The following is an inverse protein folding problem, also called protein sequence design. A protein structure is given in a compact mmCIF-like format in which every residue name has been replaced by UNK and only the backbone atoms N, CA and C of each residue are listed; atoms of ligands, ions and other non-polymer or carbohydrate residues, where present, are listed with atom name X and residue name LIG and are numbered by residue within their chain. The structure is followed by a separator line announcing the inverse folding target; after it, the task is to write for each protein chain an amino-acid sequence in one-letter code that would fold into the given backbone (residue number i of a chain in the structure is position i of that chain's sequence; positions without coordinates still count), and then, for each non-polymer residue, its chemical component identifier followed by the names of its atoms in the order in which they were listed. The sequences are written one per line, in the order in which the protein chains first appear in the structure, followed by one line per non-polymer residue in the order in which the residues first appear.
data_IF_353862629699
#
_entry.id   IF_353862629699
#
_cell.length_a   1.000
_cell.length_b   1.000
_cell.length_c   1.000
_cell.angle_alpha   90.00
_cell.angle_beta   90.00
_cell.angle_gamma   90.00
#
_symmetry.space_group_name_H-M   'P 1'
#
loop_
_entity.id
_entity.type
_entity.pdbx_description
1 polymer ?
#
# COMPACT_ATOMS: atom_id res chain seq x y z
N UNK A 1 33.41 19.34 10.95
CA UNK A 1 32.51 18.75 11.59
C UNK A 1 31.10 18.94 11.73
N UNK A 2 30.35 18.22 10.60
CA UNK A 2 28.86 18.59 10.26
C UNK A 2 27.63 17.20 10.31
N UNK A 3 28.36 16.31 11.45
CA UNK A 3 27.78 15.26 11.55
C UNK A 3 26.32 15.27 12.51
N UNK A 4 26.21 16.10 13.03
CA UNK A 4 24.82 16.10 14.43
C UNK A 4 23.81 15.96 13.58
N UNK A 5 23.25 16.48 12.26
CA UNK A 5 22.11 16.26 11.74
C UNK A 5 21.31 14.96 10.72
N UNK A 6 22.63 14.04 10.17
CA UNK A 6 21.99 13.56 9.69
C UNK A 6 21.88 11.76 10.56
N UNK A 7 22.28 12.32 11.96
CA UNK A 7 22.25 11.12 13.22
C UNK A 7 20.83 11.42 13.65
N UNK A 8 20.27 12.52 13.63
CA UNK A 8 18.55 12.58 14.14
C UNK A 8 18.28 12.18 13.30
N UNK A 9 18.40 12.45 11.92
CA UNK A 9 17.22 12.26 10.72
C UNK A 9 17.24 10.16 10.64
N UNK A 10 18.01 9.66 10.78
CA UNK A 10 18.28 8.37 11.25
C UNK A 10 17.34 7.43 12.03
N UNK A 11 16.89 8.38 13.32
CA UNK A 11 16.24 7.91 14.81
C UNK A 11 14.78 8.35 15.05
N UNK A 12 14.07 8.44 13.58
CA UNK A 12 12.97 8.62 13.07
C UNK A 12 12.62 7.81 12.14
N UNK A 13 13.01 6.47 11.30
CA UNK A 13 12.52 5.32 10.92
C UNK A 13 12.07 4.43 12.31
N UNK A 14 10.27 4.26 11.61
CA UNK A 14 10.15 2.63 12.77
C UNK A 14 10.08 1.78 11.97
N UNK A 15 9.26 1.23 12.50
CA UNK A 15 9.38 0.11 11.73
C UNK A 15 7.50 -0.85 12.28
N UNK A 16 6.53 -1.22 11.32
CA UNK A 16 5.72 -1.75 12.17
C UNK A 16 5.87 -2.85 12.53
N UNK A 17 4.54 -3.47 13.44
CA UNK A 17 4.86 -4.88 13.89
C UNK A 17 4.65 -5.64 12.58
N UNK A 18 4.87 -7.29 12.64
CA UNK A 18 4.80 -7.97 11.45
C UNK A 18 3.68 -8.41 11.23
N UNK A 19 3.41 -8.48 9.90
CA UNK A 19 1.81 -8.58 9.78
C UNK A 19 1.71 -9.62 8.65
N UNK A 20 0.97 -10.24 8.90
CA UNK A 20 0.61 -11.91 7.43
C UNK A 20 -0.09 -11.24 6.47
N UNK A 21 0.29 -11.29 5.41
CA UNK A 21 0.02 -11.18 4.17
C UNK A 21 -0.56 -12.47 3.53
N UNK A 22 -1.85 -12.47 3.37
CA UNK A 22 -2.34 -13.60 2.58
C UNK A 22 -2.76 -13.38 1.39
N UNK A 23 -2.69 -14.41 0.18
CA UNK A 23 -2.59 -14.82 -1.03
C UNK A 23 -2.02 -13.29 -2.04
N UNK A 24 -0.36 -12.99 -1.41
CA UNK A 24 0.63 -12.10 -1.72
C UNK A 24 0.88 -12.06 -3.29
N UNK A 25 0.81 -10.96 -3.59
CA UNK A 25 0.77 -10.77 -5.16
C UNK A 25 1.99 -11.55 -6.03
N UNK A 26 2.10 -11.98 -6.82
CA UNK A 26 3.32 -12.71 -7.65
C UNK A 26 4.08 -11.95 -7.63
N UNK A 27 4.06 -11.04 -8.07
CA UNK A 27 5.50 -10.14 -8.03
C UNK A 27 6.68 -10.22 -6.66
N UNK A 28 5.75 -10.59 -4.97
CA UNK A 28 6.60 -10.12 -4.49
C UNK A 28 7.54 -11.80 -4.41
N UNK A 29 7.29 -12.73 -5.47
CA UNK A 29 8.03 -14.12 -5.65
C UNK A 29 8.48 -13.79 -6.78
N UNK A 30 8.72 -12.70 -7.62
CA UNK A 30 9.37 -12.52 -8.71
C UNK A 30 10.96 -13.15 -8.62
N UNK A 31 11.23 -14.04 -9.70
CA UNK A 31 12.79 -14.77 -9.83
C UNK A 31 13.30 -14.22 -10.71
N UNK A 32 14.13 -14.54 -10.82
CA UNK A 32 15.54 -15.25 -12.09
C UNK A 32 16.81 -15.33 -11.84
N UNK A 33 17.05 -16.03 -13.25
CA UNK A 33 18.37 -16.74 -13.09
C UNK A 33 19.26 -16.21 -14.43
N UNK A 34 20.30 -16.73 -14.79
CA UNK A 34 21.07 -16.48 -15.97
C UNK A 34 20.81 -16.40 -17.35
N UNK A 35 19.43 -16.92 -17.48
CA UNK A 35 18.57 -17.14 -18.78
C UNK A 35 17.39 -16.62 -18.90
N UNK A 36 16.83 -16.11 -17.08
CA UNK A 36 15.80 -15.25 -16.84
C UNK A 36 15.33 -14.88 -16.46
N UNK A 37 14.13 -13.33 -16.25
CA UNK A 37 13.70 -12.31 -15.45
C UNK A 37 12.26 -12.31 -15.45
N UNK A 38 11.81 -12.36 -14.32
CA UNK A 38 10.08 -12.27 -14.03
C UNK A 38 9.92 -11.00 -14.20
N UNK A 39 9.33 -9.96 -15.24
CA UNK A 39 9.05 -8.98 -15.04
C UNK A 39 8.06 -8.24 -14.43
N UNK A 40 8.02 -6.89 -14.64
CA UNK A 40 6.75 -5.87 -14.43
C UNK A 40 5.48 -6.62 -13.32
N UNK A 41 4.48 -5.89 -13.49
CA UNK A 41 4.25 -6.03 -12.04
C UNK A 41 2.43 -6.66 -12.36
N UNK A 42 1.72 -6.70 -10.66
CA UNK A 42 0.86 -6.46 -10.53
C UNK A 42 -0.25 -5.49 -9.87
N UNK A 43 -1.26 -4.53 -9.97
CA UNK A 43 -1.46 -4.25 -9.39
C UNK A 43 -3.04 -4.74 -8.42
N UNK A 44 -3.01 -4.43 -7.05
CA UNK A 44 -3.78 -5.43 -6.29
C UNK A 44 -4.38 -4.55 -5.74
N UNK A 45 -5.65 -5.57 -5.04
CA UNK A 45 -6.27 -4.99 -3.93
C UNK A 45 -6.24 -5.19 -2.26
N UNK A 46 -5.78 -4.76 -1.65
CA UNK A 46 -5.43 -5.20 0.19
C UNK A 46 -6.39 -4.47 0.45
N UNK A 47 -6.75 -5.92 1.69
CA UNK A 47 -7.89 -5.49 2.55
C UNK A 47 -7.28 -5.83 3.91
N UNK A 48 -8.10 -4.98 4.99
CA UNK A 48 -7.41 -5.53 6.11
C UNK A 48 -8.86 -6.32 6.87
N UNK A 49 -7.89 -7.61 7.25
CA UNK A 49 -9.10 -8.57 8.25
C UNK A 49 -8.64 -7.98 9.69
N UNK A 50 -7.79 -8.11 10.33
CA UNK A 50 -7.58 -7.66 11.38
C UNK A 50 -6.21 -6.39 11.52
N UNK A 51 -5.72 -6.14 12.65
CA UNK A 51 -4.40 -5.08 12.67
C UNK A 51 -3.07 -5.96 12.86
N UNK A 52 -3.10 -7.54 12.48
CA UNK A 52 -2.01 -8.07 12.22
C UNK A 52 -1.89 -8.67 10.76
N UNK A 53 -3.34 -8.53 10.39
CA UNK A 53 -3.56 -9.40 8.76
C UNK A 53 -3.80 -9.27 7.90
N UNK A 54 -3.55 -8.87 6.70
CA UNK A 54 -4.18 -8.53 5.67
C UNK A 54 -4.14 -9.43 4.49
N UNK A 55 -5.50 -9.37 3.62
CA UNK A 55 -5.89 -9.96 2.63
C UNK A 55 -5.33 -9.16 1.53
N UNK A 56 -4.99 -9.73 0.10
CA UNK A 56 -4.95 -9.23 -0.95
C UNK A 56 -6.29 -10.46 -1.95
N UNK A 57 -7.16 -9.29 -2.56
CA UNK A 57 -8.10 -10.26 -3.53
C UNK A 57 -6.94 -10.12 -4.54
N UNK A 58 -7.65 -11.01 -5.92
CA UNK A 58 -7.16 -11.80 -7.21
C UNK A 58 -7.20 -9.99 -7.95
N UNK A 59 -5.99 -9.45 -8.60
CA UNK A 59 -5.39 -8.29 -9.45
C UNK A 59 -6.63 -8.13 -9.79
N UNK A 60 -6.29 -6.29 -9.69
CA UNK A 60 -6.99 -5.50 -11.31
C UNK A 60 -6.39 -5.89 -12.28
N UNK A 61 -4.98 -5.59 -12.05
CA UNK A 61 -4.00 -5.99 -13.00
C UNK A 61 -3.10 -6.60 -12.90
N UNK A 62 -2.63 -7.49 -14.08
CA UNK A 62 -1.44 -8.70 -13.87
C UNK A 62 -0.51 -8.21 -15.03
N UNK A 63 0.46 -8.05 -15.22
CA UNK A 63 1.19 -8.24 -16.18
C UNK A 63 2.17 -9.27 -16.50
N UNK A 64 2.27 -9.82 -15.46
CA UNK A 64 3.47 -11.01 -15.16
C UNK A 64 4.52 -11.41 -16.98
N UNK A 65 5.35 -10.87 -16.80
CA UNK A 65 6.45 -11.51 -17.97
C UNK A 65 7.28 -12.35 -17.65
N UNK A 66 8.20 -12.94 -18.74
CA UNK A 66 9.43 -13.37 -18.32
C UNK A 66 10.46 -12.77 -19.45
N UNK A 67 11.53 -11.52 -19.32
CA UNK A 67 11.80 -11.39 -19.86
C UNK A 67 13.45 -12.74 -19.97
N UNK A 68 13.66 -12.65 -21.02
CA UNK A 68 15.26 -14.55 -21.69
C UNK A 68 16.15 -13.27 -21.83
N UNK A 69 17.19 -13.84 -21.02
CA UNK A 69 18.35 -12.83 -21.01
C UNK A 69 18.68 -14.06 -22.08
N UNK A 70 19.88 -13.51 -22.80
CA UNK A 70 20.83 -13.99 -23.71
C UNK A 70 22.45 -14.20 -23.42
N UNK A 71 23.12 -15.25 -23.40
CA UNK A 71 24.23 -15.08 -22.83
C UNK A 71 25.22 -14.41 -23.75
N UNK A 72 24.99 -14.76 -24.66
CA UNK A 72 25.68 -14.18 -25.93
C UNK A 72 25.67 -12.62 -25.68
N UNK A 73 24.82 -11.51 -25.31
CA UNK A 73 24.50 -10.36 -25.42
C UNK A 73 24.51 -9.51 -23.84
N UNK A 74 26.06 -10.23 -23.07
CA UNK A 74 26.21 -9.35 -21.67
C UNK A 74 25.17 -9.56 -20.66
N UNK A 75 24.12 -10.18 -20.90
CA UNK A 75 23.05 -10.48 -20.20
C UNK A 75 22.02 -9.22 -20.16
N UNK A 76 21.54 -9.21 -21.64
CA UNK A 76 20.44 -7.91 -22.31
C UNK A 76 19.11 -8.86 -21.87
N UNK A 77 18.00 -8.44 -22.27
CA UNK A 77 16.44 -9.19 -22.40
C UNK A 77 16.94 -9.30 -23.92
N UNK A 78 16.48 -10.46 -24.59
CA UNK A 78 16.61 -10.44 -25.89
C UNK A 78 15.25 -11.24 -26.44
N UNK A 79 14.79 -11.59 -25.44
CA UNK A 79 12.88 -11.80 -26.05
C UNK A 79 12.15 -11.53 -24.27
N UNK A 80 10.86 -10.55 -24.06
CA UNK A 80 9.67 -10.61 -23.35
C UNK A 80 8.41 -11.58 -23.76
N UNK A 81 8.42 -12.56 -23.10
CA UNK A 81 7.23 -13.37 -22.82
C UNK A 81 5.77 -13.08 -21.61
N UNK A 82 4.86 -12.83 -22.35
CA UNK A 82 3.89 -12.50 -21.62
C UNK A 82 3.34 -14.07 -20.79
N UNK A 83 3.85 -14.14 -19.46
CA UNK A 83 3.37 -15.66 -18.42
C UNK A 83 2.03 -14.90 -17.81
N UNK A 84 1.39 -13.76 -17.43
CA UNK A 84 -0.04 -13.65 -17.72
C UNK A 84 -0.49 -12.43 -18.23
N UNK A 85 -1.44 -12.35 -18.58
CA UNK A 85 -2.02 -11.03 -19.34
C UNK A 85 -3.47 -11.05 -19.18
N UNK A 86 -3.62 -10.06 -18.20
CA UNK A 86 -4.75 -9.74 -17.48
C UNK A 86 -4.90 -8.05 -17.69
N UNK A 87 -4.24 -7.70 -18.58
CA UNK A 87 -3.93 -6.44 -19.78
C UNK A 87 -5.91 -5.69 -19.84
N UNK A 88 -6.43 -6.29 -20.12
CA UNK A 88 -7.68 -5.89 -20.14
C UNK A 88 -8.85 -4.62 -19.25
N UNK A 89 -7.76 -4.16 -18.55
CA UNK A 89 -8.15 -3.28 -17.71
C UNK A 89 -8.51 -1.85 -18.36
N UNK A 90 -7.88 -1.10 -19.40
CA UNK A 90 -8.55 -0.99 -19.97
C UNK A 90 -10.08 -0.58 -20.72
N UNK A 91 -10.49 -2.22 -20.65
CA UNK A 91 -12.15 -2.22 -20.97
C UNK A 91 -12.88 -1.70 -19.67
N UNK A 92 -13.72 -0.51 -19.82
CA UNK A 92 -14.40 -0.39 -18.63
C UNK A 92 -15.21 -1.38 -18.08
N UNK A 93 -15.90 -2.49 -18.68
CA UNK A 93 -16.49 -3.69 -18.75
C UNK A 93 -16.08 -4.48 -17.68
N UNK A 94 -14.67 -5.00 -17.81
CA UNK A 94 -13.59 -5.83 -17.56
C UNK A 94 -13.64 -5.03 -15.99
N UNK A 95 -13.18 -3.73 -16.19
CA UNK A 95 -13.00 -3.34 -14.50
C UNK A 95 -14.03 -3.34 -13.80
N UNK A 96 -15.24 -2.78 -14.18
CA UNK A 96 -16.91 -2.88 -13.71
C UNK A 96 -16.94 -3.85 -13.10
N UNK A 97 -16.91 -5.24 -13.61
CA UNK A 97 -16.97 -6.37 -12.92
C UNK A 97 -16.05 -6.98 -11.89
N UNK A 98 -14.30 -6.25 -12.48
CA UNK A 98 -13.74 -6.60 -11.08
C UNK A 98 -13.93 -6.21 -9.71
N UNK A 99 -14.05 -4.51 -9.93
CA UNK A 99 -14.67 -3.89 -8.83
C UNK A 99 -15.96 -4.13 -8.47
N UNK A 100 -16.68 -4.77 -8.76
CA UNK A 100 -18.11 -5.38 -8.39
C UNK A 100 -18.27 -6.40 -8.01
N UNK A 101 -17.13 -7.35 -8.01
CA UNK A 101 -16.30 -8.74 -7.30
C UNK A 101 -16.07 -8.37 -6.20
N UNK A 102 -14.88 -7.15 -6.37
CA UNK A 102 -13.92 -6.31 -5.07
C UNK A 102 -14.97 -6.14 -4.10
N UNK A 103 -16.28 -5.33 -4.22
CA UNK A 103 -16.87 -4.95 -2.89
C UNK A 103 -17.26 -5.99 -2.77
N UNK A 104 -18.12 -7.50 -3.46
CA UNK A 104 -18.87 -8.48 -3.09
C UNK A 104 -17.82 -9.10 -2.03
N UNK A 105 -16.37 -9.57 -2.16
CA UNK A 105 -15.69 -10.42 -1.65
C UNK A 105 -15.19 -9.53 -0.48
N UNK A 106 -15.05 -8.14 -0.20
CA UNK A 106 -14.68 -7.43 1.25
C UNK A 106 -16.26 -7.23 2.01
N UNK A 107 -17.15 -7.20 1.10
CA UNK A 107 -18.57 -7.48 2.13
C UNK A 107 -18.98 -9.14 2.59
N UNK A 108 -18.44 -10.49 1.85
CA UNK A 108 -18.55 -11.31 1.97
C UNK A 108 -18.01 -11.96 2.96
N UNK A 109 -16.77 -11.08 3.26
CA UNK A 109 -15.47 -11.60 3.75
C UNK A 109 -15.63 -11.17 5.26
N UNK A 110 -16.33 -10.09 5.20
CA UNK A 110 -16.41 -8.58 6.34
C UNK A 110 -15.30 -7.90 6.75
N UNK A 111 -14.39 -7.82 5.18
CA UNK A 111 -12.95 -7.57 5.53
C UNK A 111 -12.86 -5.71 5.10
N UNK A 112 -12.11 -4.89 5.88
CA UNK A 112 -11.86 -3.22 5.42
C UNK A 112 -11.12 -3.10 4.26
N UNK A 113 -11.52 -2.26 3.15
CA UNK A 113 -10.81 -2.03 1.95
C UNK A 113 -9.37 -1.16 3.09
N UNK A 114 -8.03 -1.60 2.50
CA UNK A 114 -6.96 -1.25 3.35
C UNK A 114 -6.48 0.01 2.14
N UNK A 115 -6.30 -0.35 0.99
CA UNK A 115 -6.14 0.65 -0.77
C UNK A 115 -5.90 -0.42 -1.41
N UNK A 116 -4.75 0.37 -2.51
CA UNK A 116 -4.31 -0.59 -3.33
C UNK A 116 -3.02 -0.63 -3.85
N UNK A 117 -2.15 -2.01 -3.71
CA UNK A 117 -0.94 -2.25 -4.34
C UNK A 117 -0.28 -2.34 -5.15
N UNK A 118 0.47 -1.47 -6.20
CA UNK A 118 1.33 -1.53 -7.10
C UNK A 118 2.60 -2.33 -6.83
N UNK A 119 2.79 -3.52 -7.13
CA UNK A 119 4.12 -3.95 -7.14
C UNK A 119 5.00 -4.20 -8.48
N UNK A 120 5.42 -3.82 -8.72
CA UNK A 120 6.89 -4.04 -10.32
C UNK A 120 7.80 -4.92 -10.03
N UNK A 121 7.87 -5.72 -10.66
CA UNK A 121 9.06 -7.01 -10.00
C UNK A 121 9.97 -6.37 -11.14
N UNK A 122 11.70 -7.04 -10.41
CA UNK A 122 13.26 -6.21 -11.52
C UNK A 122 12.93 -5.50 -12.30
N UNK A 123 11.91 -4.11 -12.22
CA UNK A 123 12.34 -2.91 -13.09
C UNK A 123 12.15 -1.67 -12.59
N UNK A 124 13.75 -1.25 -12.12
CA UNK A 124 13.95 -0.66 -11.46
C UNK A 124 14.34 1.01 -12.40
N UNK A 125 13.96 1.17 -13.44
CA UNK A 125 13.96 2.02 -14.18
C UNK A 125 12.51 2.54 -14.50
N UNK A 126 11.30 1.87 -13.67
CA UNK A 126 10.10 2.35 -13.91
C UNK A 126 9.76 3.25 -13.30
N UNK A 127 8.55 4.16 -13.89
CA UNK A 127 8.30 5.38 -13.51
C UNK A 127 7.48 5.42 -12.55
N UNK A 128 7.20 3.92 -11.31
CA UNK A 128 6.78 4.59 -9.79
C UNK A 128 7.76 6.03 -8.66
N UNK A 129 9.04 5.69 -9.37
CA UNK A 129 9.45 6.67 -8.72
C UNK A 129 10.52 7.68 -9.49
N UNK A 130 9.59 8.77 -9.95
CA UNK A 130 10.15 9.79 -10.95
C UNK A 130 11.22 10.38 -10.44
N UNK A 131 12.19 10.37 -9.40
CA UNK A 131 13.06 11.29 -9.00
C UNK A 131 14.15 10.76 -7.96
N UNK A 132 14.59 9.46 -9.31
CA UNK A 132 15.59 8.54 -8.73
C UNK A 132 16.57 8.90 -9.61
N UNK A 133 17.93 9.45 -8.84
CA UNK A 133 18.95 9.42 -10.34
C UNK A 133 19.65 8.46 -11.04
N UNK A 134 19.46 8.74 -11.86
CA UNK A 134 20.24 7.16 -13.10
C UNK A 134 21.25 6.16 -12.67
N UNK A 135 22.73 7.15 -11.85
CA UNK A 135 23.44 5.77 -10.82
C UNK A 135 23.20 5.49 -10.30
N UNK A 136 21.90 6.03 -9.55
CA UNK A 136 21.48 4.59 -8.16
C UNK A 136 20.42 3.99 -8.72
N UNK A 137 19.68 4.17 -10.10
CA UNK A 137 18.88 3.07 -10.64
C UNK A 137 19.83 1.97 -11.62
N UNK A 138 20.87 2.24 -11.75
CA UNK A 138 21.58 1.28 -12.25
C UNK A 138 22.21 0.58 -11.14
N UNK A 139 22.78 1.30 -9.64
CA UNK A 139 23.13 0.52 -9.24
C UNK A 139 22.31 -0.38 -8.25
N UNK A 140 21.07 -0.27 -8.25
CA UNK A 140 20.42 -1.00 -7.63
C UNK A 140 19.91 -2.20 -8.89
N UNK A 141 19.68 -2.03 -10.16
CA UNK A 141 20.08 -2.91 -11.18
C UNK A 141 20.90 -3.66 -11.38
N UNK A 142 22.16 -3.15 -10.74
CA UNK A 142 23.22 -4.42 -10.59
C UNK A 142 23.52 -5.09 -9.61
N UNK A 143 23.03 -4.51 -8.38
CA UNK A 143 23.07 -5.22 -7.06
C UNK A 143 21.72 -6.43 -7.22
N UNK A 144 20.39 -6.06 -7.89
CA UNK A 144 19.51 -7.08 -8.66
C UNK A 144 20.31 -8.18 -9.47
N UNK A 145 21.04 -7.72 -10.30
CA UNK A 145 21.81 -8.86 -11.19
C UNK A 145 22.25 -9.78 -10.68
N UNK A 146 23.23 -8.86 -9.49
CA UNK A 146 24.19 -9.65 -8.16
C UNK A 146 23.76 -10.78 -7.91
N UNK A 147 22.18 -10.37 -7.53
CA UNK A 147 21.59 -11.52 -6.88
C UNK A 147 20.98 -12.39 -7.03
N UNK A 148 20.55 -12.16 -8.31
CA UNK A 148 19.87 -13.07 -9.43
C UNK A 148 20.49 -14.18 -9.73
N UNK A 149 22.55 -14.23 -10.01
CA UNK A 149 23.27 -14.53 -10.52
C UNK A 149 23.56 -15.76 -9.15
N UNK A 150 22.85 -15.59 -8.01
CA UNK A 150 23.28 -16.37 -6.88
C UNK A 150 22.28 -17.71 -6.81
N UNK A 151 21.31 -17.65 -7.68
CA UNK A 151 19.79 -18.94 -7.39
C UNK A 151 18.60 -17.93 -6.63
N UNK A 152 18.09 -17.34 -7.22
CA UNK A 152 16.27 -16.98 -6.82
C UNK A 152 16.37 -16.42 -5.21
N UNK A 153 15.53 -15.30 -5.14
CA UNK A 153 15.16 -14.46 -4.29
C UNK A 153 14.00 -14.51 -3.90
N UNK A 154 13.11 -15.44 -4.46
CA UNK A 154 11.85 -16.00 -3.59
C UNK A 154 11.43 -15.64 -1.81
N UNK A 155 10.24 -15.01 -1.14
CA UNK A 155 10.29 -14.83 -0.24
C UNK A 155 9.51 -16.27 -0.05
N UNK A 156 10.04 -17.22 0.71
CA UNK A 156 9.20 -18.34 0.81
C UNK A 156 8.31 -18.68 1.42
N UNK A 157 6.81 -18.62 0.48
CA UNK A 157 5.41 -18.86 0.87
C UNK A 157 5.09 -19.54 1.48
N UNK A 158 4.59 -19.38 3.07
CA UNK A 158 4.32 -20.91 3.37
C UNK A 158 2.71 -21.12 2.96
N UNK A 159 2.68 -22.13 2.85
CA UNK A 159 0.99 -23.09 2.04
C UNK A 159 0.59 -22.95 3.49
N UNK A 160 -0.40 -22.33 3.43
CA UNK A 160 -1.61 -23.31 4.78
C UNK A 160 -2.90 -23.71 3.93
N UNK A 161 -3.49 -24.62 4.53
CA UNK A 161 -4.89 -24.89 3.68
C UNK A 161 -4.83 -24.48 2.39
N UNK A 162 -4.00 -24.31 1.38
CA UNK A 162 -4.00 -24.05 0.23
C UNK A 162 -4.05 -22.41 0.04
N UNK A 163 -3.86 -21.97 0.81
CA UNK A 163 -3.49 -20.16 0.82
C UNK A 163 -2.02 -20.23 1.01
N UNK A 164 -1.45 -19.18 0.05
CA UNK A 164 -0.36 -18.94 0.06
C UNK A 164 0.05 -17.73 0.80
N UNK A 165 0.95 -17.82 1.83
CA UNK A 165 1.37 -15.99 3.47
C UNK A 165 2.81 -15.79 3.01
N UNK A 166 2.89 -14.48 3.48
CA UNK A 166 3.90 -13.86 3.77
C UNK A 166 3.91 -13.37 4.77
N UNK A 167 4.66 -13.49 5.62
CA UNK A 167 5.32 -11.94 6.24
C UNK A 167 5.88 -10.81 5.63
N UNK A 168 4.82 -9.19 6.28
CA UNK A 168 5.66 -8.26 5.84
C UNK A 168 5.60 -7.63 6.83
N UNK A 169 6.08 -6.25 6.61
CA UNK A 169 6.93 -5.27 7.45
C UNK A 169 6.84 -4.11 6.62
N UNK A 170 6.26 -3.03 7.18
CA UNK A 170 6.52 -1.95 6.67
C UNK A 170 7.48 -0.97 7.67
N UNK A 171 8.66 -0.11 6.67
CA UNK A 171 9.73 0.82 7.18
C UNK A 171 9.62 1.59 6.65
N UNK A 172 10.07 2.85 7.23
CA UNK A 172 10.00 4.41 7.23
C UNK A 172 9.56 5.54 8.05
N UNK A 173 9.24 6.56 7.82
CA UNK A 173 9.15 7.84 8.84
C UNK A 173 7.65 7.53 9.40
N UNK A 174 7.52 7.95 10.48
CA UNK A 174 6.48 7.95 11.60
C UNK A 174 5.18 8.49 10.60
N UNK A 175 5.01 9.46 10.33
CA UNK A 175 4.42 10.22 9.67
C UNK A 175 3.34 9.56 8.65
N UNK A 176 3.97 8.45 7.86
CA UNK A 176 3.84 8.01 6.43
C UNK A 176 3.22 6.47 7.14
N UNK A 177 4.01 5.86 8.58
CA UNK A 177 3.73 4.69 8.38
C UNK A 177 2.60 4.78 9.77
N UNK A 178 2.38 5.98 10.55
CA UNK A 178 0.62 5.61 10.92
C UNK A 178 -0.52 5.71 10.30
N UNK A 179 0.17 6.16 9.04
CA UNK A 179 -1.28 6.41 7.83
C UNK A 179 -1.53 5.06 7.35
N UNK A 180 -0.61 4.57 6.85
CA UNK A 180 -0.75 2.88 6.78
C UNK A 180 -0.77 1.95 7.16
N UNK A 181 -0.53 2.09 8.89
CA UNK A 181 -1.33 0.83 9.71
C UNK A 181 -1.49 1.31 10.72
N UNK A 182 -2.48 0.17 11.43
CA UNK A 182 -3.34 1.02 12.70
C UNK A 182 -1.90 0.66 13.68
N UNK A 183 -2.31 1.66 14.83
CA UNK A 183 -1.15 1.65 16.01
C UNK A 183 -1.55 0.60 16.32
N UNK A 184 -0.48 -0.15 17.15
CA UNK A 184 -0.89 -1.23 18.22
C UNK A 184 -1.73 -1.10 19.20
N UNK A 185 -2.14 -0.30 19.22
CA UNK A 185 -2.82 -0.06 20.42
C UNK A 185 -4.64 0.27 20.02
N UNK A 186 -5.21 0.52 18.92
CA UNK A 186 -5.97 0.18 18.28
C UNK A 186 -6.28 -1.07 17.85
N UNK A 187 -6.47 -1.93 18.61
CA UNK A 187 -7.22 -3.50 18.80
C UNK A 187 -8.31 -3.67 18.30
N UNK A 188 -9.17 -2.36 17.73
CA UNK A 188 -10.08 -2.77 17.71
C UNK A 188 -10.33 -2.62 15.50
N UNK A 189 -8.88 -1.98 15.30
CA UNK A 189 -8.82 -1.86 14.03
C UNK A 189 -10.33 -0.40 13.80
N UNK A 190 -10.92 -0.53 14.62
CA UNK A 190 -12.22 0.94 14.18
C UNK A 190 -11.23 2.64 13.93
N UNK A 191 -10.36 2.94 14.82
CA UNK A 191 -9.49 4.08 14.93
C UNK A 191 -8.81 4.21 13.18
N UNK A 192 -8.09 2.87 13.02
CA UNK A 192 -7.39 2.92 11.34
C UNK A 192 -8.72 2.68 10.66
N UNK A 193 -9.80 2.71 10.39
CA UNK A 193 -10.79 2.59 9.96
C UNK A 193 -11.34 4.18 9.38
N UNK A 194 -11.08 4.51 10.73
CA UNK A 194 -11.45 6.31 10.68
C UNK A 194 -11.02 7.33 10.33
N UNK A 195 -9.17 6.58 10.77
CA UNK A 195 -8.21 7.63 9.25
C UNK A 195 -7.59 7.10 8.28
N UNK A 196 -8.12 6.41 7.61
CA UNK A 196 -8.25 5.51 6.47
C UNK A 196 -9.25 5.46 5.35
N UNK A 197 -10.45 6.13 5.60
CA UNK A 197 -11.44 7.08 4.88
C UNK A 197 -10.95 8.08 4.75
N UNK A 198 -10.63 9.05 4.87
CA UNK A 198 -10.09 10.52 4.41
C UNK A 198 -8.55 10.40 4.30
N UNK A 199 -7.89 9.39 3.70
CA UNK A 199 -6.40 9.80 3.41
C UNK A 199 -6.75 9.78 2.21
N UNK A 200 -5.94 10.87 1.60
CA UNK A 200 -5.55 10.52 -0.07
C UNK A 200 -3.79 10.30 -0.20
N UNK A 201 -3.67 10.08 -0.82
CA UNK A 201 -2.08 9.64 -1.65
C UNK A 201 -1.97 8.66 -1.86
N UNK A 202 -0.60 8.13 -1.80
CA UNK A 202 0.72 6.49 -1.29
C UNK A 202 1.42 6.73 -1.07
N UNK A 203 2.14 6.11 -0.61
CA UNK A 203 3.32 5.88 -0.22
C UNK A 203 4.41 5.01 -1.49
N UNK A 204 5.79 5.14 -1.64
CA UNK A 204 6.23 4.42 -2.62
C UNK A 204 7.73 4.08 -1.76
N UNK A 205 8.28 2.77 -2.63
CA UNK A 205 9.39 2.24 -2.00
C UNK A 205 10.05 1.39 -2.92
N UNK A 206 10.89 0.51 -2.01
CA UNK A 206 11.82 -0.76 -2.44
C UNK A 206 10.85 -2.20 -1.30
N UNK A 207 10.99 -2.82 -1.81
CA UNK A 207 10.53 -4.49 -1.16
C UNK A 207 12.00 -5.01 -1.06
N UNK A 208 12.21 -5.63 -0.16
CA UNK A 208 13.63 -6.14 0.62
C UNK A 208 12.96 -7.70 1.06
N UNK A 209 13.75 -8.61 0.89
CA UNK A 209 13.53 -9.96 1.03
C UNK A 209 15.17 -9.30 2.77
N UNK A 210 14.50 -10.21 4.13
CA UNK A 210 15.44 -9.80 5.26
C UNK A 210 14.41 -10.94 6.10
N UNK A 211 15.57 -12.09 6.13
CA UNK A 211 15.65 -12.93 7.34
C UNK A 211 14.00 -13.54 6.93
N UNK A 212 13.92 -13.29 5.76
CA UNK A 212 11.95 -14.40 5.22
C UNK A 212 11.02 -13.51 5.96
N UNK A 213 11.36 -11.98 6.07
CA UNK A 213 10.23 -10.71 6.16
C UNK A 213 10.71 -10.17 4.66
N UNK A 214 9.23 -10.13 3.79
CA UNK A 214 9.32 -8.80 2.97
C UNK A 214 9.09 -7.29 3.63
N UNK A 215 10.07 -6.49 3.68
CA UNK A 215 10.01 -5.34 4.19
C UNK A 215 10.29 -4.39 3.90
N UNK A 216 8.80 -3.29 3.28
CA UNK A 216 8.09 -3.23 2.50
C UNK A 216 9.12 -1.18 2.89
N UNK A 217 10.22 -0.72 2.71
CA UNK A 217 11.15 0.23 2.94
C UNK A 217 10.21 1.54 2.07
N UNK A 218 9.64 2.37 2.92
CA UNK A 218 9.07 3.37 2.51
C UNK A 218 10.35 4.61 1.99
N UNK A 219 10.02 5.21 0.50
CA UNK A 219 11.18 6.12 0.11
C UNK A 219 10.61 7.26 -0.28
N UNK A 220 9.68 7.45 -0.12
CA UNK A 220 8.39 8.66 -0.59
C UNK A 220 6.74 8.39 -0.17
N UNK A 221 6.65 9.40 0.38
CA UNK A 221 4.95 10.02 0.26
C UNK A 221 4.45 10.80 -0.11
N UNK A 222 3.27 10.55 -0.39
CA UNK A 222 2.44 12.09 -0.65
C UNK A 222 1.42 12.33 0.19
N UNK A 223 1.15 11.24 1.36
CA UNK A 223 0.32 11.76 2.68
C UNK A 223 0.79 12.63 3.86
N UNK A 224 1.75 12.73 3.65
CA UNK A 224 2.34 14.48 4.81
C UNK A 224 2.38 15.62 3.61
N UNK A 225 1.88 15.75 2.41
CA UNK A 225 1.60 16.87 1.70
C UNK A 225 2.82 17.79 1.40
N UNK A 226 4.08 16.88 1.36
CA UNK A 226 5.08 17.67 1.15
C UNK A 226 5.28 16.81 -0.34
N UNK A 227 5.87 17.80 -1.29
CA UNK A 227 5.82 17.53 -2.86
C UNK A 227 7.05 15.84 -2.64
N UNK A 228 6.49 14.74 -3.72
CA UNK A 228 7.19 13.37 -3.85
C UNK A 228 8.96 13.68 -3.61
N UNK A 229 9.07 13.08 -2.84
CA UNK A 229 10.81 13.19 -2.74
C UNK A 229 11.41 11.68 -1.73
N UNK A 230 12.37 11.36 -3.16
CA UNK A 230 12.91 10.47 -2.18
C UNK A 230 13.35 10.82 -0.79
N UNK A 231 13.79 10.02 0.09
CA UNK A 231 14.47 10.07 1.41
C UNK A 231 15.84 9.42 1.04
N UNK A 232 16.93 10.49 0.35
CA UNK A 232 17.92 10.08 -0.13
C UNK A 232 18.77 9.31 1.30
N UNK A 233 18.15 9.78 2.34
CA UNK A 233 19.17 9.27 3.44
C UNK A 233 18.86 7.36 3.63
N UNK A 234 17.88 7.27 3.50
CA UNK A 234 17.25 6.02 4.15
C UNK A 234 17.40 5.21 2.44
N UNK A 235 17.49 5.25 1.22
CA UNK A 235 18.16 5.08 0.01
C UNK A 235 19.59 4.87 0.45
N UNK A 236 20.48 5.66 0.65
CA UNK A 236 21.98 5.45 0.86
C UNK A 236 22.33 4.38 1.74
N UNK A 237 21.38 4.24 3.15
CA UNK A 237 21.53 3.22 3.89
C UNK A 237 20.85 1.65 3.44
N UNK A 238 20.04 1.67 2.38
CA UNK A 238 19.48 0.36 1.79
C UNK A 238 20.71 0.09 0.81
N UNK A 239 21.64 0.76 0.15
CA UNK A 239 22.15 0.65 -0.81
C UNK A 239 23.62 -0.01 -0.26
N UNK A 240 23.60 0.63 0.91
CA UNK A 240 24.74 -0.20 1.94
C UNK A 240 24.74 -1.94 2.59
N UNK A 241 23.48 -1.66 2.76
CA UNK A 241 22.48 -2.99 2.95
C UNK A 241 22.98 -3.79 1.85
N UNK A 242 22.52 -3.85 0.86
CA UNK A 242 22.86 -4.22 -0.37
C UNK A 242 23.97 -4.40 -0.85
N UNK A 243 25.09 -3.84 -0.41
CA UNK A 243 26.42 -4.03 -0.55
C UNK A 243 26.61 -5.47 0.51
N UNK A 244 26.61 -5.37 0.88
CA UNK A 244 26.93 -5.98 2.49
C UNK A 244 25.90 -7.31 2.54
N UNK A 245 25.03 -7.40 1.89
CA UNK A 245 24.47 -9.26 1.97
C UNK A 245 23.42 -8.79 2.88
N UNK A 246 22.94 -8.14 3.55
CA UNK A 246 21.60 -8.28 5.03
C UNK A 246 20.44 -8.08 4.20
N UNK A 247 20.22 -7.26 3.29
CA UNK A 247 19.00 -7.41 2.33
C UNK A 247 19.25 -7.74 0.69
N UNK A 248 18.05 -8.37 0.47
CA UNK A 248 18.09 -8.31 -1.08
C UNK A 248 16.64 -8.17 -1.94
N UNK A 249 16.86 -6.90 -2.58
CA UNK A 249 15.88 -5.88 -3.68
C UNK A 249 15.04 -7.47 -4.32
N UNK A 250 13.87 -6.63 -4.38
CA UNK A 250 12.76 -8.13 -4.38
C UNK A 250 12.41 -6.71 -6.14
N UNK A 251 11.34 -5.85 -5.54
CA UNK A 251 10.54 -4.81 -6.38
C UNK A 251 10.35 -3.80 -6.04
N UNK A 252 9.88 -2.51 -6.91
CA UNK A 252 9.40 -1.71 -6.72
C UNK A 252 7.94 -1.77 -6.03
N UNK A 253 7.33 -0.94 -5.09
CA UNK A 253 6.15 -1.00 -4.76
C UNK A 253 5.42 0.64 -4.81
N UNK A 254 4.04 0.88 -5.00
CA UNK A 254 3.39 1.69 -4.47
C UNK A 254 2.03 1.86 -3.94
N UNK A 255 1.65 1.90 -2.63
CA UNK A 255 0.60 1.54 -1.64
C UNK A 255 -0.33 3.43 -1.77
N UNK A 256 -0.91 2.70 -2.28
CA UNK A 256 -2.71 3.98 -2.83
C UNK A 256 -3.65 3.50 -1.95
N UNK A 257 -4.01 4.64 -0.74
CA UNK A 257 -4.26 3.80 0.70
C UNK A 257 -6.31 4.42 0.30
N UNK A 258 -7.28 3.45 1.00
CA UNK A 258 -8.90 3.94 0.67
C UNK A 258 -9.02 3.65 -0.51
N UNK A 259 -10.28 4.24 -0.21
CA UNK A 259 -11.66 3.99 -1.76
C UNK A 259 -11.04 5.18 -2.68
N UNK A 260 -10.36 5.62 -2.35
CA UNK A 260 -9.80 6.80 -3.23
C UNK A 260 -8.29 6.57 -4.27
N UNK A 261 -7.84 5.66 -3.73
CA UNK A 261 -7.22 4.67 -4.14
C UNK A 261 -7.74 3.52 -5.79
N UNK A 262 -9.17 3.15 -5.90
CA UNK A 262 -9.56 3.06 -6.99
C UNK A 262 -10.20 4.47 -7.82
N UNK A 263 -10.38 4.98 -7.40
CA UNK A 263 -10.61 6.39 -8.10
C UNK A 263 -9.66 7.26 -9.13
N UNK A 264 -8.36 7.19 -8.78
CA UNK A 264 -6.73 7.08 -9.51
C UNK A 264 -6.90 6.47 -10.60
N UNK A 265 -7.27 4.88 -10.40
CA UNK A 265 -7.54 4.10 -11.73
C UNK A 265 -7.70 4.74 -13.25
N UNK A 266 -7.30 4.66 -14.23
CA UNK A 266 -7.54 5.30 -15.53
C UNK A 266 -8.98 5.20 -16.19
N UNK A 267 -9.30 3.92 -15.99
CA UNK A 267 -11.01 3.14 -16.13
C UNK A 267 -11.57 3.09 -15.29
N UNK A 268 -11.47 3.67 -14.23
CA UNK A 268 -12.63 3.87 -13.19
C UNK A 268 -13.35 5.13 -13.32
N UNK A 269 -12.98 6.26 -14.18
CA UNK A 269 -13.54 7.57 -14.61
C UNK A 269 -14.45 7.18 -15.67
N UNK A 270 -14.26 6.04 -16.08
CA UNK A 270 -15.45 5.92 -17.42
C UNK A 270 -16.72 5.36 -16.77
N UNK A 271 -16.48 4.45 -15.53
CA UNK A 271 -17.73 3.46 -14.97
C UNK A 271 -17.83 4.12 -13.77
N UNK A 272 -17.61 4.89 -13.20
CA UNK A 272 -17.79 5.75 -11.63
C UNK A 272 -19.36 6.46 -11.37
N UNK A 273 -19.95 6.31 -12.48
CA UNK A 273 -21.95 6.87 -12.59
C UNK A 273 -21.85 5.21 -12.78
N UNK A 274 -21.79 4.32 -13.28
CA UNK A 274 -22.36 3.30 -13.65
C UNK A 274 -23.13 3.01 -12.06
N UNK A 275 -24.71 2.46 -12.23
CA UNK A 275 -25.68 2.39 -10.97
C UNK A 275 -24.87 1.33 -10.03
N UNK A 276 -24.72 0.10 -10.61
CA UNK A 276 -24.03 -1.10 -10.07
C UNK A 276 -22.82 -0.51 -8.88
N UNK A 277 -21.87 0.07 -9.56
CA UNK A 277 -20.78 0.40 -8.99
C UNK A 277 -21.14 1.48 -7.88
N UNK A 278 -21.84 2.38 -8.25
CA UNK A 278 -22.50 3.52 -7.29
C UNK A 278 -23.10 2.76 -6.07
N UNK A 279 -23.51 1.90 -6.44
CA UNK A 279 -24.76 1.19 -5.26
C UNK A 279 -23.70 0.47 -4.27
N UNK A 280 -22.68 -0.42 -4.96
CA UNK A 280 -21.49 -0.88 -3.62
C UNK A 280 -20.66 0.05 -3.30
N UNK A 281 -20.34 0.87 -3.63
CA UNK A 281 -19.68 2.28 -3.07
C UNK A 281 -20.75 2.93 -1.72
N UNK A 282 -21.97 3.25 -2.32
CA UNK A 282 -22.23 3.67 -0.88
C UNK A 282 -22.93 2.54 0.13
N UNK A 283 -23.17 1.32 -0.12
CA UNK A 283 -23.15 0.38 0.78
C UNK A 283 -21.99 0.52 1.60
N UNK A 284 -20.84 0.13 0.87
CA UNK A 284 -19.69 0.38 1.90
C UNK A 284 -19.71 1.59 2.33
N UNK A 285 -19.87 2.59 2.41
CA UNK A 285 -19.78 3.83 3.04
C UNK A 285 -20.51 3.88 4.20
N UNK A 286 -21.91 3.49 4.04
CA UNK A 286 -23.16 3.30 4.94
C UNK A 286 -22.43 2.30 6.08
N UNK A 287 -21.71 0.95 5.73
CA UNK A 287 -20.78 -0.08 6.99
C UNK A 287 -20.01 0.85 7.19
N UNK A 288 -18.99 1.51 6.54
CA UNK A 288 -18.08 2.29 7.33
C UNK A 288 -18.23 3.40 8.20
N UNK A 289 -19.18 4.09 7.98
CA UNK A 289 -20.17 5.15 8.69
C UNK A 289 -20.82 4.75 9.96
N UNK A 290 -21.56 3.63 9.92
CA UNK A 290 -22.04 2.81 10.76
C UNK A 290 -20.57 2.14 12.22
N UNK A 291 -19.32 1.79 11.58
CA UNK A 291 -18.46 1.47 12.48
C UNK A 291 -17.39 2.46 13.04
N UNK A 292 -17.78 3.69 12.37
CA UNK A 292 -17.17 5.31 12.65
C UNK A 292 -18.20 5.36 13.88
N UNK A 293 -19.30 5.55 13.78
CA UNK A 293 -20.61 5.63 14.93
C UNK A 293 -20.37 4.93 16.06
N UNK A 294 -20.26 3.65 15.53
CA UNK A 294 -20.02 2.46 17.01
C UNK A 294 -18.83 3.00 17.67
N UNK A 295 -17.58 3.54 16.78
CA UNK A 295 -16.43 3.47 17.77
C UNK A 295 -16.67 5.10 18.38
N UNK A 296 -17.54 5.57 17.66
CA UNK A 296 -17.57 7.09 18.86
C UNK A 296 -18.15 6.95 19.79
N UNK A 297 -19.89 6.17 19.57
CA UNK A 297 -20.69 5.81 20.75
C UNK A 297 -19.76 4.94 22.06
N UNK A 298 -19.30 4.32 21.27
CA UNK A 298 -18.07 2.87 22.54
C UNK A 298 -17.18 4.24 23.38
N UNK A 299 -16.88 5.36 22.46
CA UNK A 299 -15.99 5.88 22.90
C UNK A 299 -16.56 7.26 24.02
N UNK A 300 -17.96 7.35 24.07
CA UNK A 300 -18.37 8.45 25.11
C UNK A 300 -19.07 9.71 24.04
N UNK A 301 -18.31 9.77 23.03
CA UNK A 301 -18.32 10.89 22.33
C UNK A 301 -19.40 11.23 21.69
N UNK A 302 -20.48 10.13 20.82
CA UNK A 302 -21.84 10.55 20.37
C UNK A 302 -22.77 10.76 21.56
N UNK A 303 -23.52 12.38 21.63
CA UNK A 303 -24.93 12.08 22.53
C UNK A 303 -24.21 12.79 23.71
N UNK A 304 -23.04 13.91 23.70
CA UNK A 304 -22.63 14.57 24.60
C UNK A 304 -21.73 15.76 23.96
N UNK A 305 -21.95 16.78 24.05
CA UNK A 305 -21.18 17.98 23.41
C UNK A 305 -19.80 17.87 23.91
N UNK A 306 -18.60 17.89 22.68
CA UNK A 306 -17.39 17.31 23.00
C UNK A 306 -16.65 18.58 23.56
N UNK A 307 -16.56 17.06 24.91
CA UNK A 307 -15.32 17.88 26.14
C UNK A 307 -13.82 17.74 25.42
N UNK A 308 -13.89 18.48 24.38
CA UNK A 308 -12.29 18.19 23.95
C UNK A 308 -11.60 19.87 24.90
N UNK A 309 -10.98 18.88 25.78
CA UNK A 309 -9.80 20.86 26.21
C UNK A 309 -9.33 21.11 25.46
N UNK A 310 -9.43 21.90 24.31
CA UNK A 310 -8.72 22.57 23.70
C UNK A 310 -7.74 23.46 24.20
N UNK A 311 -7.60 23.37 25.70
CA UNK A 311 -6.46 24.11 26.04
C UNK A 311 -5.22 23.52 25.86
N UNK A 312 -5.25 22.15 25.57
CA UNK A 312 -4.08 21.66 24.97
C UNK A 312 -3.29 21.61 23.60
N UNK A 313 -3.89 22.08 22.61
CA UNK A 313 -3.74 21.82 21.37
C UNK A 313 -3.01 23.13 20.93
N UNK A 314 -2.22 23.41 19.70
CA UNK A 314 -1.96 24.22 19.42
C UNK A 314 -2.81 25.35 18.22
N UNK A 315 -2.93 26.45 17.92
CA UNK A 315 -4.18 27.29 17.66
C UNK A 315 -4.33 25.93 16.34
N UNK A 316 -3.59 25.87 15.27
CA UNK A 316 -3.98 25.55 14.08
C UNK A 316 -3.76 24.13 14.28
N UNK A 317 -4.14 23.06 15.17
CA UNK A 317 -4.10 22.13 15.63
C UNK A 317 -6.15 22.04 15.93
N UNK A 318 -6.04 23.04 16.71
CA UNK A 318 -7.85 23.69 17.19
C UNK A 318 -7.90 23.62 16.40
N UNK A 319 -8.05 24.57 15.36
CA UNK A 319 -9.01 25.00 14.28
C UNK A 319 -9.42 23.77 13.21
N UNK A 320 -8.37 22.74 12.60
CA UNK A 320 -8.30 21.28 11.84
C UNK A 320 -9.38 20.76 12.77
N UNK A 321 -8.91 20.34 13.97
CA UNK A 321 -9.64 19.86 14.59
C UNK A 321 -10.91 19.79 15.01
N UNK A 322 -11.41 21.02 14.78
CA UNK A 322 -12.44 21.80 15.21
C UNK A 322 -13.40 21.40 14.24
N UNK A 323 -12.94 22.50 12.87
CA UNK A 323 -13.28 21.95 11.19
C UNK A 323 -13.60 20.19 11.32
N UNK A 324 -12.72 19.30 11.40
CA UNK A 324 -12.98 17.96 11.39
C UNK A 324 -14.33 17.60 12.29
N UNK A 325 -14.45 18.32 12.82
CA UNK A 325 -15.38 17.80 14.18
C UNK A 325 -16.62 18.48 14.17
N UNK A 326 -16.56 19.47 13.21
CA UNK A 326 -17.56 20.00 12.57
C UNK A 326 -18.38 19.24 11.94
N UNK A 327 -17.31 19.21 10.29
CA UNK A 327 -17.77 18.14 9.73
C UNK A 327 -18.43 17.23 9.83
N UNK A 328 -17.60 16.58 10.82
CA UNK A 328 -17.99 15.22 11.21
C UNK A 328 -19.40 15.45 11.78
N UNK A 329 -19.70 15.91 12.89
CA UNK A 329 -21.02 16.41 13.62
C UNK A 329 -21.76 16.56 12.58
N UNK A 330 -21.59 17.70 11.45
CA UNK A 330 -22.66 17.95 10.43
C UNK A 330 -23.47 16.96 9.96
N UNK A 331 -22.00 16.39 9.29
CA UNK A 331 -22.42 15.15 8.17
C UNK A 331 -23.38 13.56 9.42
N UNK A 332 -22.79 13.87 10.50
CA UNK A 332 -23.63 12.34 11.59
C UNK A 332 -24.93 13.31 11.79
N UNK A 333 -25.28 14.57 11.95
CA UNK A 333 -26.60 14.62 12.12
C UNK A 333 -27.61 14.57 10.97
N UNK A 334 -26.57 15.32 9.77
CA UNK A 334 -27.48 14.94 8.43
C UNK A 334 -28.67 13.18 8.08
N UNK A 335 -27.44 12.89 8.38
CA UNK A 335 -27.54 11.01 8.26
C UNK A 335 -28.70 10.32 9.49
N UNK A 336 -28.46 11.23 10.70
CA UNK A 336 -28.95 10.51 11.60
C UNK A 336 -30.55 11.06 11.16
N UNK A 337 -31.05 12.62 10.98
CA UNK A 337 -32.29 13.15 10.38
C UNK A 337 -32.77 12.43 9.37
N UNK A 338 -31.71 12.02 8.63
CA UNK A 338 -32.13 10.58 7.53
C UNK A 338 -32.77 9.53 7.54
N UNK A 339 -32.50 8.83 9.04
CA UNK A 339 -32.81 7.31 9.34
C UNK A 339 -33.67 7.14 10.50
N UNK A 340 -33.75 8.52 11.00
CA UNK A 340 -35.27 8.67 12.03
C UNK A 340 -36.43 8.82 11.03
N UNK A 341 -36.71 9.05 9.68
CA UNK A 341 -37.62 9.01 8.73
C UNK A 341 -38.03 8.25 8.18
N UNK A 342 -37.56 6.88 8.47
CA UNK A 342 -38.17 5.51 7.75
C UNK A 342 -38.24 5.16 9.73
#
# INVERSE_FOLDING_TARGET
MAQPKEDMAAKLIHTSPDILLRNPPRALFASGSDNHVDLFGELSIVCLKNPTEMIVQDPLEDRQAAGIIDAETDGQISDIRMNVGRIDTEDPQVMKKRIVNMFRFIERNKLFLHGMLELEANAFGSSIVVDVEPEIINKLEAVHKHYRDGKTIPIEGKSEDGKSTVTIRFIGRYGSLGKLWPRQEDISGKNFIVSASDTKGHVAGIVVENNGVAEFIILSDTLSLEAIKVDWIVMKQLLEDFKTGTKKPIAWFKWSLGLRALANHFSYEQIKDDKDVHHLREEYNKRISKVIMDYYKDAGVVGTEPQVDLSRLAGREKELVVEDLQGAIETLNKWYKETEKK
#
